data_IF_612794189125
#
_entry.id   IF_612794189125
#
_cell.length_a   1.000
_cell.length_b   1.000
_cell.length_c   1.000
_cell.angle_alpha   90.00
_cell.angle_beta   90.00
_cell.angle_gamma   90.00
#
_symmetry.space_group_name_H-M   'P 1'
#
loop_
_entity.id
_entity.type
_entity.pdbx_description
1 polymer ?
#
# COMPACT_ATOMS: atom_id res chain seq x y z
N UNK A 1 14.02 17.96 -19.63
CA UNK A 1 13.28 18.77 -19.23
C UNK A 1 11.70 18.51 -18.44
N UNK A 2 11.05 18.19 -19.61
CA UNK A 2 9.49 17.62 -18.50
C UNK A 2 9.00 16.26 -17.97
N UNK A 3 10.09 15.38 -18.07
CA UNK A 3 10.04 13.88 -17.76
C UNK A 3 11.04 14.11 -16.15
N UNK A 4 12.13 15.08 -15.89
CA UNK A 4 12.83 15.53 -14.77
C UNK A 4 12.05 15.97 -13.54
N UNK A 5 11.37 17.28 -14.61
CA UNK A 5 10.07 18.03 -12.94
C UNK A 5 9.38 17.02 -13.09
N UNK A 6 8.63 16.22 -13.85
CA UNK A 6 6.78 14.90 -13.24
C UNK A 6 8.05 14.05 -12.47
N UNK A 7 9.63 13.49 -12.18
CA UNK A 7 10.01 13.13 -11.28
C UNK A 7 10.21 13.74 -10.12
N UNK A 8 11.06 14.90 -10.33
CA UNK A 8 10.46 15.69 -9.12
C UNK A 8 9.63 16.32 -8.42
N UNK A 9 8.61 16.59 -9.02
CA UNK A 9 7.42 16.49 -8.28
C UNK A 9 7.41 15.20 -7.94
N UNK A 10 7.06 14.16 -8.32
CA UNK A 10 6.90 12.95 -7.54
C UNK A 10 7.65 12.51 -6.65
N UNK A 11 8.81 12.59 -6.31
CA UNK A 11 9.90 12.38 -5.45
C UNK A 11 9.49 13.72 -4.30
N UNK A 12 9.02 14.39 -4.63
CA UNK A 12 8.04 15.63 -3.53
C UNK A 12 7.41 14.72 -2.80
N UNK A 13 6.09 14.91 -3.79
CA UNK A 13 4.62 14.42 -3.31
C UNK A 13 4.94 12.97 -2.65
N UNK A 14 5.77 11.62 -2.69
CA UNK A 14 6.34 10.70 -2.06
C UNK A 14 7.12 11.07 -0.48
N UNK A 15 7.94 12.28 -0.20
CA UNK A 15 8.25 12.73 0.66
C UNK A 15 7.36 13.45 1.74
N UNK A 16 6.33 13.97 1.16
CA UNK A 16 5.04 14.88 1.70
C UNK A 16 4.53 13.61 1.79
N UNK A 17 4.22 12.09 1.45
CA UNK A 17 3.67 10.95 1.86
C UNK A 17 4.69 10.60 2.69
N UNK A 18 5.09 10.55 2.76
CA UNK A 18 6.60 9.84 4.64
C UNK A 18 5.79 10.33 5.71
N UNK A 19 6.12 8.68 6.35
CA UNK A 19 5.69 8.59 7.42
C UNK A 19 5.85 9.21 8.96
N UNK A 20 7.43 10.22 8.65
CA UNK A 20 7.46 11.32 9.34
C UNK A 20 6.63 12.32 9.19
N UNK A 21 6.75 13.21 7.86
CA UNK A 21 6.37 14.13 7.56
C UNK A 21 4.31 14.06 7.63
N UNK A 22 3.85 12.99 7.91
CA UNK A 22 2.87 12.36 8.27
C UNK A 22 2.50 12.60 9.16
N UNK A 23 3.06 12.34 10.21
CA UNK A 23 3.04 12.58 12.11
C UNK A 23 3.23 13.68 12.43
N UNK A 24 4.26 14.50 12.01
CA UNK A 24 4.61 15.66 12.03
C UNK A 24 2.96 16.78 11.73
N UNK A 25 2.85 16.66 10.55
CA UNK A 25 1.39 17.09 10.17
C UNK A 25 0.42 17.30 11.08
N UNK A 26 0.38 15.77 11.73
CA UNK A 26 -0.61 15.37 12.86
C UNK A 26 -0.98 15.69 14.32
N UNK A 27 0.45 16.64 14.65
CA UNK A 27 1.39 16.67 15.36
C UNK A 27 0.66 18.29 15.82
N UNK A 28 0.93 19.29 14.65
CA UNK A 28 0.71 20.50 14.40
C UNK A 28 -0.62 21.10 13.59
N UNK A 29 -1.41 20.15 12.92
CA UNK A 29 -2.62 19.82 12.61
C UNK A 29 -3.41 20.03 14.33
N UNK A 30 -4.45 21.10 14.17
CA UNK A 30 -5.74 21.23 14.93
C UNK A 30 -6.87 20.57 14.06
N UNK A 31 -6.97 20.06 13.03
CA UNK A 31 -8.04 19.65 12.16
C UNK A 31 -8.28 17.85 13.21
N UNK A 32 -9.50 17.79 13.40
CA UNK A 32 -9.87 16.80 13.68
C UNK A 32 -9.56 15.14 12.86
N UNK A 33 -9.11 14.12 13.49
CA UNK A 33 -8.97 12.90 12.75
C UNK A 33 -10.38 12.09 12.93
N UNK A 34 -10.73 11.27 11.72
CA UNK A 34 -11.83 10.65 11.58
C UNK A 34 -11.33 9.04 11.96
N UNK A 35 -11.43 9.15 13.19
CA UNK A 35 -12.00 7.55 13.89
C UNK A 35 -13.13 6.78 13.51
N UNK A 36 -12.62 6.30 12.92
CA UNK A 36 -13.97 4.82 12.58
C UNK A 36 -13.63 3.63 13.23
N UNK A 37 -15.28 3.45 14.71
CA UNK A 37 -15.27 2.33 15.30
C UNK A 37 -15.32 1.05 14.58
N UNK A 38 -14.21 0.24 15.04
CA UNK A 38 -14.01 -0.97 14.91
C UNK A 38 -12.33 -1.16 13.47
N UNK A 39 -12.24 0.09 13.25
CA UNK A 39 -11.28 0.37 12.37
C UNK A 39 -9.66 0.65 13.02
N UNK A 40 -8.90 0.15 12.85
CA UNK A 40 -7.31 0.13 13.49
C UNK A 40 -6.37 1.43 12.82
N UNK A 41 -6.22 2.40 13.37
CA UNK A 41 -5.51 3.98 12.69
C UNK A 41 -4.25 3.52 11.45
N UNK A 42 -3.79 2.11 12.16
CA UNK A 42 -2.80 1.72 10.71
C UNK A 42 -3.26 1.22 9.76
N UNK A 43 -4.57 0.91 9.10
CA UNK A 43 -4.70 0.48 8.10
C UNK A 43 -4.90 1.72 6.98
N UNK A 44 -4.58 2.59 6.96
CA UNK A 44 -4.54 4.04 6.05
C UNK A 44 -4.34 3.61 4.68
N UNK A 45 -3.60 2.79 4.34
CA UNK A 45 -3.25 2.01 2.96
C UNK A 45 -4.56 1.61 2.37
N UNK A 46 -5.32 0.34 3.48
CA UNK A 46 -6.19 -0.76 2.93
C UNK A 46 -7.39 0.73 2.95
N UNK A 47 -7.52 1.47 3.64
CA UNK A 47 -8.44 2.77 4.21
C UNK A 47 -8.52 3.15 2.69
N UNK A 48 -7.28 3.28 1.70
CA UNK A 48 -7.50 3.90 0.23
C UNK A 48 -8.23 2.79 -0.77
N UNK A 49 -7.95 1.51 -0.85
CA UNK A 49 -8.91 0.76 -1.22
C UNK A 49 -9.84 0.47 -1.39
N UNK A 50 -11.01 0.36 0.31
CA UNK A 50 -11.65 0.52 0.59
C UNK A 50 -12.48 1.52 0.63
N UNK A 51 -12.24 2.65 0.35
CA UNK A 51 -12.81 3.89 -0.08
C UNK A 51 -13.07 4.31 -1.53
N UNK A 52 -11.96 3.30 -2.18
CA UNK A 52 -12.31 3.15 -3.73
C UNK A 52 -13.54 2.79 -3.81
N UNK A 53 -13.64 1.24 -3.57
CA UNK A 53 -14.61 0.43 -3.61
C UNK A 53 -15.64 1.22 -3.41
N UNK A 54 -15.88 1.79 -1.86
CA UNK A 54 -17.15 2.50 -1.10
C UNK A 54 -17.76 3.57 -2.04
N UNK A 55 -17.20 4.20 -2.84
CA UNK A 55 -17.18 5.55 -3.70
C UNK A 55 -17.65 4.85 -4.82
N UNK A 56 -17.08 3.93 -5.68
CA UNK A 56 -17.21 2.91 -6.99
C UNK A 56 -19.03 2.46 -6.78
N UNK A 57 -18.97 1.72 -5.52
CA UNK A 57 -20.60 0.85 -5.04
C UNK A 57 -21.36 2.23 -4.55
N UNK A 58 -21.25 3.36 -4.23
CA UNK A 58 -22.47 4.19 -4.07
C UNK A 58 -22.51 5.06 -5.36
N UNK A 59 -21.91 5.43 -6.34
CA UNK A 59 -21.87 5.94 -7.57
C UNK A 59 -22.68 5.26 -8.67
N UNK A 60 -22.95 3.84 -8.58
CA UNK A 60 -23.24 2.76 -9.41
C UNK A 60 -24.84 2.42 -8.79
N UNK A 61 -24.42 2.24 -7.41
CA UNK A 61 -26.31 1.81 -6.70
C UNK A 61 -25.50 0.62 -6.36
N UNK A 62 -25.13 -0.14 -7.02
CA UNK A 62 -24.60 -1.63 -6.42
C UNK A 62 -23.29 -2.54 -5.78
N UNK A 63 -23.75 -2.89 -4.87
CA UNK A 63 -22.69 -4.33 -4.27
C UNK A 63 -21.81 -5.01 -4.81
N UNK A 64 -20.15 -4.77 -4.84
CA UNK A 64 -19.56 -5.63 -5.06
C UNK A 64 -19.65 -7.20 -4.44
N UNK A 65 -19.08 -8.53 -4.89
CA UNK A 65 -18.69 -9.36 -4.45
C UNK A 65 -17.23 -9.81 -4.10
N UNK A 66 -16.93 -10.27 -3.05
CA UNK A 66 -15.69 -10.59 -2.72
C UNK A 66 -15.47 -11.79 -2.80
N UNK A 67 -14.00 -12.19 -3.84
CA UNK A 67 -13.51 -14.00 -3.42
C UNK A 67 -13.41 -14.23 -2.52
N UNK A 68 -13.34 -15.30 -1.47
CA UNK A 68 -12.79 -16.10 -0.73
C UNK A 68 -11.43 -15.69 -0.71
N UNK A 69 -10.67 -15.39 -1.67
CA UNK A 69 -9.13 -15.24 -1.33
C UNK A 69 -8.90 -14.21 -1.34
N UNK A 70 -9.67 -13.19 -1.58
CA UNK A 70 -9.86 -11.74 -1.08
C UNK A 70 -10.08 -11.68 -0.09
N UNK A 71 -10.79 -11.99 0.62
CA UNK A 71 -11.32 -12.25 2.15
C UNK A 71 -10.24 -12.62 3.14
N UNK A 72 -9.63 -13.75 2.22
CA UNK A 72 -8.60 -14.47 3.38
C UNK A 72 -7.27 -12.94 3.54
N UNK A 73 -6.98 -12.68 1.74
CA UNK A 73 -6.02 -11.86 2.43
C UNK A 73 -5.86 -10.45 2.41
N UNK A 74 -7.29 -9.75 2.65
CA UNK A 74 -7.75 -8.90 4.09
C UNK A 74 -7.64 -9.17 5.47
N UNK A 75 -8.00 -9.88 5.94
CA UNK A 75 -8.04 -10.70 7.11
C UNK A 75 -6.25 -10.98 7.81
N UNK A 76 -5.52 -11.34 6.57
CA UNK A 76 -3.95 -11.38 6.76
C UNK A 76 -2.83 -10.17 7.03
N UNK A 77 -3.90 -9.15 6.45
CA UNK A 77 -2.96 -7.73 6.33
C UNK A 77 -3.49 -6.77 7.64
N UNK A 78 -4.44 -7.22 8.19
CA UNK A 78 -5.10 -6.77 9.27
C UNK A 78 -4.14 -6.73 10.96
N UNK A 79 -3.67 -8.04 10.82
CA UNK A 79 -2.97 -8.37 12.17
C UNK A 79 -2.31 -7.41 12.91
N UNK A 80 -0.91 -7.34 11.75
CA UNK A 80 -0.18 -6.62 12.69
C UNK A 80 0.78 -5.72 12.00
N UNK A 81 1.38 -6.19 10.61
CA UNK A 81 2.37 -5.55 9.98
C UNK A 81 1.80 -4.20 9.15
N UNK A 82 1.10 -3.70 9.56
CA UNK A 82 0.88 -1.97 9.21
C UNK A 82 1.33 -1.44 10.43
N UNK A 83 1.29 -1.63 11.67
CA UNK A 83 1.85 -0.88 12.82
C UNK A 83 2.85 -1.00 12.57
N UNK A 84 3.76 -2.04 12.81
CA UNK A 84 5.42 -2.02 12.53
C UNK A 84 5.95 -1.33 11.14
N UNK A 85 5.25 -1.36 10.31
CA UNK A 85 5.84 -0.66 8.72
C UNK A 85 5.73 0.73 8.76
N UNK A 86 4.69 1.69 9.96
CA UNK A 86 5.60 3.20 10.41
C UNK A 86 6.16 3.09 10.95
N UNK A 87 6.75 2.62 12.10
CA UNK A 87 7.88 2.47 13.08
C UNK A 87 9.41 2.17 12.72
N UNK A 88 8.90 1.12 11.30
CA UNK A 88 10.71 0.40 10.47
C UNK A 88 11.08 1.76 9.55
N UNK A 89 9.69 2.15 8.58
CA UNK A 89 9.91 2.58 7.88
C UNK A 89 9.60 4.16 7.19
N UNK A 90 10.70 4.83 7.65
CA UNK A 90 10.29 6.27 7.47
C UNK A 90 9.89 7.21 6.42
N UNK A 91 10.61 6.59 5.36
CA UNK A 91 10.52 7.36 4.15
C UNK A 91 11.57 8.08 3.48
N UNK A 92 11.59 8.39 2.58
CA UNK A 92 12.96 9.04 2.19
C UNK A 92 12.35 10.66 1.93
N UNK A 93 13.07 11.86 2.71
CA UNK A 93 12.61 13.01 2.80
C UNK A 93 13.87 14.01 1.99
N UNK A 94 14.37 13.47 1.59
CA UNK A 94 15.40 13.94 0.59
C UNK A 94 15.28 15.25 -0.18
N UNK A 95 13.72 14.83 -1.07
CA UNK A 95 13.19 15.61 -1.97
C UNK A 95 12.55 16.86 -1.65
N UNK A 96 12.78 17.24 0.01
CA UNK A 96 12.14 18.51 0.73
C UNK A 96 13.25 19.33 1.05
N UNK A 97 13.95 18.18 2.14
CA UNK A 97 15.72 18.77 3.10
C UNK A 97 16.42 19.69 2.07
N UNK A 98 16.29 19.19 1.05
CA UNK A 98 17.77 19.76 0.43
C UNK A 98 18.96 18.27 0.13
N UNK A 99 18.59 18.14 1.38
CA UNK A 99 20.05 17.11 1.95
C UNK A 99 19.97 15.79 1.03
N UNK A 100 21.35 15.95 0.12
CA UNK A 100 21.63 14.91 -0.47
C UNK A 100 21.06 13.02 0.02
N UNK A 101 20.23 12.71 -0.81
CA UNK A 101 19.83 11.36 0.02
C UNK A 101 21.41 10.67 1.20
N UNK A 102 20.66 10.02 1.97
CA UNK A 102 21.29 9.58 2.80
C UNK A 102 21.96 8.49 3.22
N UNK A 103 23.20 8.66 2.39
CA UNK A 103 24.10 7.56 2.49
C UNK A 103 24.37 6.32 2.90
N UNK A 104 23.70 5.22 2.54
CA UNK A 104 23.82 4.35 2.65
C UNK A 104 22.39 3.29 2.45
N UNK A 105 21.60 3.81 1.99
CA UNK A 105 20.30 2.83 1.54
C UNK A 105 19.65 2.66 0.22
N UNK A 106 20.41 1.92 -0.53
CA UNK A 106 20.17 1.49 -1.93
C UNK A 106 18.73 0.99 -2.26
N UNK A 107 17.80 1.39 -1.70
CA UNK A 107 16.45 1.36 -2.69
C UNK A 107 16.25 1.38 -3.98
N UNK A 108 17.59 0.37 -5.02
CA UNK A 108 16.39 0.70 -6.06
C UNK A 108 15.69 -0.66 -6.11
N UNK A 109 14.28 0.46 -6.64
CA UNK A 109 13.15 -0.30 -7.07
C UNK A 109 13.42 -1.96 -7.64
N UNK A 110 12.63 -2.62 -7.33
CA UNK A 110 13.11 -4.28 -7.23
C UNK A 110 12.57 -4.40 -9.20
N UNK A 111 13.93 -4.17 -9.47
CA UNK A 111 13.63 -4.38 -11.31
C UNK A 111 12.13 -5.33 -11.75
N UNK A 112 11.69 -4.93 -12.26
CA UNK A 112 10.56 -6.11 -12.36
C UNK A 112 11.55 -7.76 -13.36
N UNK A 113 11.56 -8.87 -11.97
CA UNK A 113 11.54 -10.00 -13.26
C UNK A 113 10.79 -10.46 -14.20
N UNK A 114 11.29 -10.25 -15.58
CA UNK A 114 10.77 -10.64 -16.57
C UNK A 114 10.13 -12.17 -16.08
N UNK A 115 8.67 -12.48 -16.23
CA UNK A 115 8.32 -13.77 -15.42
C UNK A 115 8.46 -14.77 -17.23
N UNK A 116 9.50 -15.55 -16.97
CA UNK A 116 9.72 -16.65 -17.34
C UNK A 116 8.53 -17.56 -17.32
N UNK A 117 7.45 -17.61 -18.25
CA UNK A 117 6.75 -18.72 -18.59
C UNK A 117 7.25 -20.00 -18.59
N UNK A 118 7.46 -20.82 -17.98
CA UNK A 118 7.73 -22.39 -17.90
C UNK A 118 6.73 -23.22 -17.98
N UNK A 119 6.35 -23.32 -18.79
CA UNK A 119 5.16 -24.41 -19.85
C UNK A 119 5.46 -25.50 -19.10
N UNK A 120 5.10 -25.94 -18.04
CA UNK A 120 4.89 -27.96 -17.25
C UNK A 120 3.89 -27.97 -16.98
N UNK A 121 2.58 -28.19 -17.92
CA UNK A 121 1.79 -29.28 -18.16
C UNK A 121 2.42 -30.70 -17.34
N UNK A 122 1.62 -30.35 -15.63
CA UNK A 122 2.01 -31.46 -14.76
C UNK A 122 0.27 -32.38 -14.04
N UNK A 123 0.57 -33.69 -14.60
CA UNK A 123 -0.56 -34.28 -15.14
C UNK A 123 -1.48 -34.15 -13.44
N UNK A 124 -2.47 -34.35 -13.61
CA UNK A 124 -3.44 -34.11 -12.24
C UNK A 124 -3.33 -35.93 -12.02
N UNK A 125 -3.14 -36.03 -10.75
CA UNK A 125 -3.08 -37.71 -10.20
C UNK A 125 -4.46 -37.29 -9.42
N UNK A 126 -5.47 -38.06 -10.74
CA UNK A 126 -6.99 -38.59 -9.32
C UNK A 126 -6.78 -39.50 -8.78
N UNK A 127 -7.39 -39.63 -7.71
CA UNK A 127 -7.78 -41.38 -7.12
C UNK A 127 -9.17 -40.63 -6.41
N UNK A 128 -10.36 -41.13 -7.02
CA UNK A 128 -11.26 -41.88 -6.60
C UNK A 128 -12.30 -41.91 -5.86
N UNK A 129 -13.51 -41.69 -5.38
CA UNK A 129 -14.44 -41.47 -4.75
C UNK A 129 -15.08 -42.78 -4.59
N UNK A 130 -14.91 -43.20 -2.89
CA UNK A 130 -15.79 -44.24 -2.72
C UNK A 130 -17.33 -43.84 -2.63
N UNK A 131 -18.32 -44.36 -2.89
CA UNK A 131 -19.53 -44.68 -3.05
C UNK A 131 -20.57 -44.56 -1.43
#
# INVERSE_FOLDING_TARGET
MEREKKMAEQAKKRALSSSIIRELKEQYSDAPEEIREGHHAHTARQNREDEHRTKYEESMMVRLNVTRKEKARRRRGGVLGSQLSSLTHFGDISALTGATPSLGEDFNPPKKRRKNVSTKRGKKKGFRRRR
#
